data_IF_688998599560
#
_entry.id   IF_688998599560
#
_cell.length_a   1.000
_cell.length_b   1.000
_cell.length_c   1.000
_cell.angle_alpha   90.00
_cell.angle_beta   90.00
_cell.angle_gamma   90.00
#
_symmetry.space_group_name_H-M   'P 1'
#
loop_
_entity.id
_entity.type
_entity.pdbx_description
1 polymer ?
#
# COMPACT_ATOMS: atom_id res chain seq x y z
N UNK A 1 4.41 4.76 -31.08
CA UNK A 1 4.85 5.91 -29.97
C UNK A 1 5.02 5.44 -28.87
N UNK A 2 6.29 4.96 -28.02
CA UNK A 2 6.01 4.46 -26.76
C UNK A 2 5.62 5.28 -25.37
N UNK A 3 4.36 5.07 -25.35
CA UNK A 3 4.49 5.77 -23.67
C UNK A 3 5.58 5.58 -22.62
N UNK A 4 5.77 6.68 -22.10
CA UNK A 4 6.91 6.97 -20.72
C UNK A 4 6.13 5.56 -19.98
N UNK A 5 7.38 4.91 -19.31
CA UNK A 5 6.48 3.56 -18.44
C UNK A 5 5.94 3.94 -16.89
N UNK A 6 6.13 5.23 -16.83
CA UNK A 6 5.33 5.52 -15.88
C UNK A 6 3.97 6.52 -15.74
N UNK A 7 3.62 6.89 -17.04
CA UNK A 7 2.23 7.98 -17.54
C UNK A 7 1.42 6.70 -17.32
N UNK A 8 1.32 5.56 -17.56
CA UNK A 8 -0.26 5.18 -17.33
C UNK A 8 -0.95 4.85 -16.22
N UNK A 9 0.00 4.61 -15.44
CA UNK A 9 -0.72 4.40 -13.76
C UNK A 9 -1.07 5.92 -13.11
N UNK A 10 -0.53 7.00 -13.58
CA UNK A 10 -1.00 8.24 -13.31
C UNK A 10 -2.13 8.59 -13.85
N UNK A 11 -2.34 8.06 -15.26
CA UNK A 11 -3.57 8.31 -15.73
C UNK A 11 -4.73 7.14 -15.26
N UNK A 12 -4.23 6.45 -14.95
CA UNK A 12 -5.26 5.34 -14.17
C UNK A 12 -5.91 6.25 -12.97
N UNK A 13 -4.91 6.96 -12.20
CA UNK A 13 -5.28 7.31 -10.99
C UNK A 13 -6.12 8.77 -11.43
N UNK A 14 -5.45 9.19 -12.12
CA UNK A 14 -6.24 10.91 -12.73
C UNK A 14 -7.86 10.37 -13.12
N UNK A 15 -7.95 9.48 -14.11
CA UNK A 15 -9.61 8.71 -14.40
C UNK A 15 -10.04 7.78 -12.89
N UNK A 16 -9.39 7.59 -12.33
CA UNK A 16 -9.89 6.57 -11.04
C UNK A 16 -10.34 8.01 -10.02
N UNK A 17 -10.14 9.27 -9.92
CA UNK A 17 -10.66 10.09 -9.18
C UNK A 17 -9.54 10.31 -8.12
N UNK A 18 -8.15 9.44 -8.32
CA UNK A 18 -7.40 9.78 -6.96
C UNK A 18 -7.67 8.63 -6.42
N UNK A 19 -8.45 7.90 -5.96
CA UNK A 19 -8.30 6.49 -5.21
C UNK A 19 -7.66 5.63 -5.64
N UNK A 20 -6.82 4.35 -5.12
CA UNK A 20 -7.04 3.07 -4.79
C UNK A 20 -8.30 2.47 -5.65
N UNK A 21 -9.68 2.26 -4.81
CA UNK A 21 -10.37 1.54 -5.85
C UNK A 21 -10.84 1.92 -7.54
N UNK A 22 -10.93 3.60 -7.43
CA UNK A 22 -11.11 3.83 -8.56
C UNK A 22 -9.79 3.67 -9.75
N UNK A 23 -8.97 3.90 -9.22
CA UNK A 23 -7.46 2.99 -10.13
C UNK A 23 -7.58 1.96 -9.73
N UNK A 24 -7.88 0.66 -9.61
CA UNK A 24 -7.66 -0.26 -9.69
C UNK A 24 -9.22 -0.69 -11.15
N UNK A 25 -10.03 -0.06 -10.31
CA UNK A 25 -11.18 -0.09 -11.44
C UNK A 25 -10.69 0.09 -13.19
N UNK A 26 -10.21 1.09 -12.89
CA UNK A 26 -9.74 2.25 -14.31
C UNK A 26 -8.53 0.22 -14.96
N UNK A 27 -7.56 0.14 -14.37
CA UNK A 27 -6.47 -0.78 -14.62
C UNK A 27 -7.29 -1.74 -15.13
N UNK A 28 -8.42 -2.62 -14.35
CA UNK A 28 -9.20 -3.65 -14.50
C UNK A 28 -10.17 -3.90 -15.35
N UNK A 29 -10.56 -2.69 -16.05
CA UNK A 29 -11.14 -2.36 -17.55
C UNK A 29 -9.78 -2.56 -18.70
N UNK A 30 -8.89 -2.37 -18.47
CA UNK A 30 -8.16 -1.88 -19.15
C UNK A 30 -7.54 -3.57 -19.78
N UNK A 31 -7.18 -4.39 -18.37
CA UNK A 31 -6.99 -6.12 -18.38
C UNK A 31 -7.78 -6.31 -18.91
N UNK A 32 -9.32 -6.06 -18.78
CA UNK A 32 -10.47 -7.13 -19.30
C UNK A 32 -10.43 -6.69 -20.65
N UNK A 33 -10.39 -5.57 -21.23
CA UNK A 33 -10.09 -5.18 -22.57
C UNK A 33 -8.84 -5.94 -23.60
N UNK A 34 -7.64 -6.09 -22.85
CA UNK A 34 -7.13 -7.27 -23.57
C UNK A 34 -7.76 -8.71 -24.09
N UNK A 35 -7.18 -8.85 -25.10
CA UNK A 35 -7.17 -10.61 -25.57
C UNK A 35 -6.91 -11.72 -24.26
N UNK A 36 -7.37 -12.92 -24.15
CA UNK A 36 -7.33 -13.77 -23.47
C UNK A 36 -5.66 -14.18 -23.16
N UNK A 37 -5.48 -14.41 -24.27
CA UNK A 37 -3.58 -14.36 -24.53
C UNK A 37 -2.83 -13.58 -24.26
N UNK A 38 -3.28 -12.56 -24.17
CA UNK A 38 -2.41 -11.34 -23.55
C UNK A 38 -2.82 -10.77 -22.19
N UNK A 39 -3.54 -11.29 -21.72
CA UNK A 39 -3.88 -10.60 -20.09
C UNK A 39 -2.90 -11.61 -19.22
N UNK A 40 -2.40 -11.01 -18.56
CA UNK A 40 -1.65 -11.35 -17.45
C UNK A 40 -2.12 -13.10 -17.05
N UNK A 41 -1.55 -14.22 -16.47
CA UNK A 41 -1.64 -15.74 -16.04
C UNK A 41 -2.22 -15.75 -14.78
N UNK A 42 -1.88 -14.58 -14.11
CA UNK A 42 -2.92 -14.09 -12.27
C UNK A 42 -4.19 -14.30 -13.00
N UNK A 43 -4.66 -13.55 -13.81
CA UNK A 43 -6.24 -13.45 -13.98
C UNK A 43 -7.25 -14.37 -14.66
N UNK A 44 -6.45 -15.43 -15.21
CA UNK A 44 -7.12 -16.81 -15.47
C UNK A 44 -8.20 -17.29 -14.73
N UNK A 45 -9.75 -17.35 -15.47
CA UNK A 45 -10.48 -17.94 -14.41
C UNK A 45 -11.28 -17.39 -13.71
N UNK A 46 -10.80 -16.06 -13.11
CA UNK A 46 -11.39 -15.24 -12.03
C UNK A 46 -12.33 -14.33 -12.92
N UNK A 47 -13.10 -13.38 -11.73
CA UNK A 47 -14.15 -13.03 -12.56
C UNK A 47 -13.44 -10.99 -12.47
N UNK A 48 -14.05 -10.61 -12.86
CA UNK A 48 -13.68 -9.08 -13.25
C UNK A 48 -13.65 -8.23 -11.83
N UNK A 49 -14.96 -8.72 -10.95
CA UNK A 49 -14.59 -8.07 -9.60
C UNK A 49 -13.18 -8.88 -8.40
N UNK A 50 -13.34 -9.76 -8.87
CA UNK A 50 -12.30 -9.86 -8.21
C UNK A 50 -10.55 -10.05 -8.37
N UNK A 51 -10.24 -9.72 -10.00
CA UNK A 51 -9.31 -8.96 -10.34
C UNK A 51 -9.44 -7.50 -10.10
N UNK A 52 -10.44 -6.76 -9.96
CA UNK A 52 -10.25 -5.37 -9.25
C UNK A 52 -9.87 -5.00 -7.62
N UNK A 53 -10.52 -6.28 -6.81
CA UNK A 53 -10.04 -6.70 -5.34
C UNK A 53 -8.75 -6.54 -5.29
N UNK A 54 -8.25 -7.50 -5.88
CA UNK A 54 -6.52 -8.27 -6.22
C UNK A 54 -5.55 -6.51 -6.31
N UNK A 55 -6.17 -5.96 -7.54
CA UNK A 55 -5.37 -4.67 -8.18
C UNK A 55 -5.77 -3.46 -6.71
N UNK A 56 -6.67 -3.63 -6.02
CA UNK A 56 -6.60 -2.66 -5.28
C UNK A 56 -6.46 -2.80 -4.21
N UNK A 57 -5.90 -4.33 -3.82
CA UNK A 57 -4.88 -4.36 -2.51
C UNK A 57 -3.63 -4.31 -2.95
N UNK A 58 -3.28 -4.85 -4.00
CA UNK A 58 -1.90 -4.39 -4.08
C UNK A 58 -1.19 -2.94 -4.10
N UNK A 59 -2.59 -2.18 -5.00
CA UNK A 59 -2.39 -0.43 -4.38
C UNK A 59 -2.38 0.33 -3.55
N UNK A 60 -2.94 -0.43 -2.42
CA UNK A 60 -3.10 0.25 -1.03
C UNK A 60 -1.92 -0.55 -0.16
N UNK A 61 -1.45 -1.85 -0.56
CA UNK A 61 -0.67 -2.12 0.37
C UNK A 61 1.18 -1.25 -0.28
N UNK A 62 1.23 -1.09 -1.50
CA UNK A 62 2.06 -0.38 -2.23
C UNK A 62 2.11 1.19 -1.41
N UNK A 63 1.09 1.68 -1.46
CA UNK A 63 1.00 2.65 -0.66
C UNK A 63 1.14 3.31 0.41
N UNK A 64 0.64 2.09 1.68
CA UNK A 64 0.92 1.81 2.87
C UNK A 64 2.59 1.58 3.06
N UNK A 65 3.00 0.44 2.35
CA UNK A 65 4.11 0.38 2.77
C UNK A 65 5.37 1.92 1.88
N UNK A 66 5.07 2.30 0.82
CA UNK A 66 5.71 3.89 0.59
C UNK A 66 5.70 5.06 1.82
N UNK A 67 4.31 4.99 2.70
CA UNK A 67 4.17 5.73 3.87
C UNK A 67 4.92 5.13 5.32
N UNK A 68 5.26 4.37 5.42
CA UNK A 68 6.50 3.23 6.44
C UNK A 68 7.57 3.76 6.26
N UNK A 69 8.23 3.56 4.53
CA UNK A 69 9.36 3.95 4.10
C UNK A 69 9.54 4.99 4.61
N UNK A 70 9.27 5.78 4.22
CA UNK A 70 8.88 7.58 3.87
C UNK A 70 9.42 8.09 5.56
N UNK A 71 8.67 7.62 6.47
CA UNK A 71 8.12 7.46 7.64
C UNK A 71 9.82 7.10 8.75
N UNK A 72 10.31 6.49 7.99
CA UNK A 72 11.34 5.67 8.86
C UNK A 72 12.75 6.72 7.85
N UNK A 73 12.37 6.59 6.42
CA UNK A 73 13.60 7.60 6.26
C UNK A 73 13.71 8.99 6.73
N UNK A 74 12.64 9.37 7.49
CA UNK A 74 12.36 10.54 7.47
C UNK A 74 13.16 10.95 9.09
N UNK A 75 12.47 9.41 9.80
CA UNK A 75 13.06 9.33 11.00
C UNK A 75 14.77 9.00 11.32
N UNK A 76 15.16 8.24 10.53
CA UNK A 76 16.07 7.81 10.75
C UNK A 76 17.41 9.67 10.13
N UNK A 77 17.40 10.19 9.41
CA UNK A 77 17.50 11.08 8.27
C UNK A 77 17.70 12.16 9.39
N UNK A 78 16.12 12.33 10.60
CA UNK A 78 16.90 13.45 11.47
C UNK A 78 17.31 13.22 12.67
N UNK A 79 17.92 11.41 12.58
CA UNK A 79 19.12 11.34 13.43
C UNK A 79 20.97 11.82 12.97
N UNK A 80 20.58 12.13 11.77
CA UNK A 80 21.96 12.80 11.30
C UNK A 80 22.21 10.70 10.04
N UNK A 81 22.13 10.11 10.08
CA UNK A 81 22.48 8.90 9.45
C UNK A 81 22.43 9.04 7.42
N UNK A 82 22.95 8.63 7.58
CA UNK A 82 23.13 8.28 5.98
C UNK A 82 22.22 7.86 5.30
N UNK A 83 21.66 8.35 3.92
CA UNK A 83 20.72 8.04 3.50
C UNK A 83 21.00 6.37 2.70
N UNK A 84 22.63 6.33 2.34
CA UNK A 84 22.72 4.82 1.42
C UNK A 84 22.76 4.14 2.31
N UNK A 85 22.87 4.33 4.10
CA UNK A 85 23.11 3.23 5.19
C UNK A 85 20.99 2.81 5.37
N UNK A 86 20.65 3.72 5.23
CA UNK A 86 19.11 3.88 5.41
C UNK A 86 18.41 2.71 4.38
N UNK A 87 18.68 3.31 3.10
CA UNK A 87 18.37 2.52 1.91
C UNK A 87 18.55 1.47 2.05
N UNK A 88 19.99 0.57 2.08
CA UNK A 88 20.13 -0.86 2.67
C UNK A 88 19.56 -1.81 3.38
N UNK A 89 19.11 -0.87 4.23
CA UNK A 89 18.07 -1.23 5.15
C UNK A 89 16.16 -1.49 4.86
N UNK A 90 15.75 -0.93 4.12
CA UNK A 90 14.36 -0.73 3.72
C UNK A 90 14.18 -1.17 2.34
N UNK A 91 15.69 -1.31 1.18
CA UNK A 91 15.73 -2.03 0.32
C UNK A 91 15.11 -2.98 0.03
N UNK A 92 15.28 -4.53 1.19
CA UNK A 92 14.61 -5.79 1.19
C UNK A 92 13.16 -5.74 1.16
N UNK A 93 12.62 -4.15 2.22
CA UNK A 93 11.18 -4.31 2.52
C UNK A 93 10.26 -3.55 1.16
N UNK A 94 11.27 -2.87 0.07
CA UNK A 94 10.64 -2.63 -0.83
C UNK A 94 10.48 -3.41 -2.02
N UNK A 95 11.61 -4.54 -1.91
CA UNK A 95 11.98 -5.75 -2.81
C UNK A 95 10.74 -6.68 -2.73
N UNK A 96 10.54 -7.10 -1.52
CA UNK A 96 9.32 -7.62 -1.18
C UNK A 96 7.49 -6.94 -1.77
N UNK A 97 7.45 -5.73 -1.26
CA UNK A 97 6.38 -5.16 -1.93
C UNK A 97 6.26 -4.71 -3.41
N UNK A 98 7.25 -4.71 -3.88
CA UNK A 98 7.13 -4.35 -5.35
C UNK A 98 7.04 -5.93 -6.38
N UNK A 99 7.34 -6.82 -5.58
CA UNK A 99 6.97 -8.50 -6.20
C UNK A 99 5.55 -8.37 -7.16
N UNK A 100 5.59 -9.14 -8.54
CA UNK A 100 4.26 -9.31 -9.43
C UNK A 100 3.58 -10.00 -8.50
N UNK A 101 2.41 -9.32 -8.87
CA UNK A 101 1.03 -10.35 -8.31
C UNK A 101 1.60 -11.89 -8.92
N UNK A 102 1.60 -12.45 -7.72
CA UNK A 102 1.79 -14.33 -8.01
C UNK A 102 0.70 -14.95 -7.41
N UNK A 103 0.20 -16.14 -8.27
CA UNK A 103 -1.03 -16.99 -7.78
C UNK A 103 -1.30 -17.22 -6.64
N UNK A 104 0.45 -17.47 -6.02
CA UNK A 104 0.14 -18.29 -4.75
C UNK A 104 -0.17 -17.04 -3.83
N UNK A 105 0.04 -16.07 -3.78
CA UNK A 105 -0.01 -15.05 -2.52
C UNK A 105 -1.41 -14.55 -2.59
N UNK A 106 -2.35 -14.77 -3.93
CA UNK A 106 -3.68 -14.61 -3.94
C UNK A 106 -4.70 -15.77 -3.39
N UNK A 107 -4.19 -16.43 -2.78
CA UNK A 107 -5.17 -17.44 -2.18
C UNK A 107 -5.24 -16.94 -0.69
N UNK A 108 -4.67 -16.20 -0.28
CA UNK A 108 -4.80 -15.62 1.17
C UNK A 108 -5.64 -14.62 1.27
N UNK A 109 -6.35 -14.07 0.31
CA UNK A 109 -7.50 -12.73 0.24
C UNK A 109 -8.24 -13.35 0.46
N UNK A 110 -9.00 -14.71 0.15
CA UNK A 110 -10.40 -15.21 0.24
C UNK A 110 -11.15 -15.19 1.55
N UNK A 111 -10.42 -14.37 2.74
CA UNK A 111 -10.69 -14.35 4.05
C UNK A 111 -10.84 -13.01 5.01
N UNK A 112 -10.53 -12.06 4.40
CA UNK A 112 -11.01 -11.00 4.71
C UNK A 112 -12.55 -10.22 4.75
N UNK A 113 -13.38 -10.38 5.09
CA UNK A 113 -15.06 -9.71 5.07
C UNK A 113 -14.75 -8.41 4.78
N UNK A 114 -15.26 -7.71 3.76
CA UNK A 114 -15.02 -6.41 3.16
C UNK A 114 -16.41 -5.04 4.42
N UNK A 115 -16.83 -6.55 5.31
CA UNK A 115 -17.45 -5.65 6.11
C UNK A 115 -17.32 -4.52 7.16
N UNK A 116 -15.96 -5.01 7.32
CA UNK A 116 -14.92 -4.55 8.64
C UNK A 116 -14.91 -2.95 7.74
N UNK A 117 -14.24 -2.61 6.39
CA UNK A 117 -13.92 -1.57 6.68
C UNK A 117 -15.04 -0.41 5.86
N UNK A 118 -16.55 -0.77 5.90
CA UNK A 118 -17.29 0.54 5.46
C UNK A 118 -17.83 0.71 7.35
N UNK A 119 -17.44 0.10 8.33
CA UNK A 119 -17.87 0.39 9.47
C UNK A 119 -17.37 1.69 10.28
N UNK A 120 -15.95 2.16 9.39
CA UNK A 120 -14.90 3.18 10.13
C UNK A 120 -15.87 4.42 9.94
N UNK A 121 -16.77 4.48 10.51
CA UNK A 121 -17.46 6.17 10.98
C UNK A 121 -17.50 7.28 9.97
N UNK A 122 -18.71 7.31 9.98
CA UNK A 122 -19.59 8.72 9.09
C UNK A 122 -19.53 9.40 10.57
N UNK A 123 -18.96 9.69 11.49
CA UNK A 123 -19.36 10.14 12.18
C UNK A 123 -18.14 11.70 12.63
N UNK A 124 -17.43 12.01 12.15
CA UNK A 124 -16.34 12.81 11.95
C UNK A 124 -16.68 14.13 10.88
N UNK A 125 -17.34 14.46 10.49
CA UNK A 125 -17.66 15.64 9.23
C UNK A 125 -18.17 16.93 10.08
N UNK A 126 -18.59 17.57 11.48
CA UNK A 126 -19.05 18.57 12.38
C UNK A 126 -18.40 18.11 13.59
N UNK A 127 -16.55 17.54 14.21
CA UNK A 127 -16.73 17.85 15.27
C UNK A 127 -15.74 19.19 14.70
N UNK A 128 -15.40 20.23 15.57
CA UNK A 128 -14.58 21.82 16.08
C UNK A 128 -13.18 20.61 15.96
N UNK A 129 -12.29 21.57 14.92
CA UNK A 129 -11.14 21.10 15.46
C UNK A 129 -10.32 21.09 16.77
N UNK A 130 -9.52 20.16 17.22
CA UNK A 130 -9.06 20.08 18.78
C UNK A 130 -8.10 21.03 18.98
N UNK A 131 -8.06 21.94 19.96
CA UNK A 131 -7.73 23.32 20.56
C UNK A 131 -6.14 23.01 20.46
N UNK A 132 -5.43 23.96 20.15
CA UNK A 132 -3.45 23.59 20.66
C UNK A 132 -3.29 23.27 21.67
N UNK A 133 -3.86 22.81 22.34
CA UNK A 133 -3.81 22.23 23.91
C UNK A 133 -4.02 21.05 23.87
N UNK A 134 -5.12 20.49 23.39
CA UNK A 134 -5.07 19.24 23.15
C UNK A 134 -4.37 17.91 22.58
N UNK A 135 -4.20 19.00 21.30
CA UNK A 135 -2.84 18.08 20.52
C UNK A 135 -1.54 17.81 21.11
N UNK A 136 -1.12 18.95 22.04
CA UNK A 136 -0.12 18.69 22.74
C UNK A 136 -0.52 17.45 23.77
N UNK A 137 -1.34 17.44 24.29
CA UNK A 137 -1.34 16.32 24.87
C UNK A 137 -1.89 14.90 24.75
N UNK A 138 -2.00 15.43 23.88
CA UNK A 138 -2.58 13.80 22.77
C UNK A 138 -0.74 13.75 22.00
N UNK A 139 0.30 13.97 21.46
CA UNK A 139 1.56 13.65 21.23
C UNK A 139 2.36 13.28 22.55
N UNK A 140 2.34 13.89 23.59
CA UNK A 140 2.55 13.31 24.51
C UNK A 140 2.49 12.31 25.33
N UNK A 141 0.90 11.85 25.39
CA UNK A 141 0.62 10.46 25.45
C UNK A 141 0.85 9.49 24.87
N UNK A 142 1.62 10.11 23.19
CA UNK A 142 1.18 8.98 22.31
C UNK A 142 3.05 8.80 22.32
N UNK A 143 3.72 9.66 23.05
CA UNK A 143 5.41 9.48 22.98
C UNK A 143 5.64 9.01 24.26
N UNK A 144 4.52 8.99 25.42
CA UNK A 144 4.25 7.31 26.47
C UNK A 144 4.41 6.11 26.56
N UNK A 145 3.31 5.47 25.33
CA UNK A 145 3.10 4.84 25.22
C UNK A 145 3.46 3.97 24.08
N UNK A 146 4.89 3.74 23.71
CA UNK A 146 5.44 3.62 22.53
C UNK A 146 6.89 3.10 23.06
N UNK A 147 7.37 2.02 24.37
CA UNK A 147 8.44 1.88 24.14
C UNK A 147 8.55 0.55 23.31
N UNK A 148 9.51 0.45 22.57
CA UNK A 148 10.13 -1.02 21.41
C UNK A 148 9.38 -1.40 20.55
N UNK A 149 8.66 -0.92 19.58
CA UNK A 149 8.57 -1.76 18.27
C UNK A 149 9.63 -2.34 17.51
N UNK A 150 10.03 -3.26 18.34
CA UNK A 150 11.39 -4.21 17.66
C UNK A 150 11.18 -4.51 16.25
N UNK A 151 11.74 -4.08 14.89
CA UNK A 151 11.83 -4.04 13.68
C UNK A 151 12.62 -5.66 13.67
N UNK A 152 13.53 -5.93 14.61
CA UNK A 152 14.80 -6.55 14.96
C UNK A 152 14.34 -8.04 14.80
N UNK A 153 13.10 -8.54 14.53
CA UNK A 153 12.53 -9.89 14.75
C UNK A 153 12.35 -10.79 13.54
N UNK A 154 12.67 -10.62 12.41
CA UNK A 154 12.36 -11.12 11.36
C UNK A 154 13.59 -12.03 10.93
N UNK A 155 13.41 -13.46 11.13
CA UNK A 155 14.35 -14.84 10.92
C UNK A 155 14.55 -14.44 9.22
N UNK A 156 16.17 -14.79 9.16
CA UNK A 156 16.84 -14.46 8.15
C UNK A 156 16.49 -15.72 7.57
N UNK A 157 16.19 -16.09 6.31
CA UNK A 157 15.83 -17.64 5.80
C UNK A 157 17.50 -17.97 5.06
N UNK A 158 17.22 -19.60 5.27
CA UNK A 158 19.01 -19.98 5.06
C UNK A 158 18.79 -20.21 3.47
N UNK A 159 20.05 -19.76 3.04
CA UNK A 159 20.85 -19.59 2.09
C UNK A 159 20.78 -21.21 1.68
N UNK A 160 20.58 -21.29 -0.06
CA UNK A 160 20.51 -22.36 -0.43
C UNK A 160 21.76 -22.38 -1.73
#
# INVERSE_FOLDING_TARGET
VAMPPATWFMDAAARGGGTPAGTAKVITQGIMAQQAIQRPDWTKGKAEKEICEIVAQSICEAVEASFVVKDYVDAERAKGRDFDEIYSEVQPYLDYVSRPIDEDDNQEIAEVPMAAAAAASPARRDAPPPSFGEEAARREARKAAAPHRNLRAYPVPPER
#
